data_IF_715060125770
#
_entry.id   IF_715060125770
#
_cell.length_a   1.000
_cell.length_b   1.000
_cell.length_c   1.000
_cell.angle_alpha   90.00
_cell.angle_beta   90.00
_cell.angle_gamma   90.00
#
_symmetry.space_group_name_H-M   'P 1'
#
loop_
_entity.id
_entity.type
_entity.pdbx_description
1 polymer ?
#
# COMPACT_ATOMS: atom_id res chain seq x y z
N UNK A 1 -11.14 -9.00 -7.42
CA UNK A 1 -12.31 -7.84 -7.75
C UNK A 1 -11.99 -6.77 -6.62
N UNK A 2 -12.89 -6.26 -6.25
CA UNK A 2 -13.06 -4.81 -5.28
C UNK A 2 -13.09 -5.30 -3.81
N UNK A 3 -13.63 -6.42 -3.83
CA UNK A 3 -14.14 -6.78 -2.24
C UNK A 3 -12.42 -7.47 -1.78
N UNK A 4 -11.73 -8.04 -2.79
CA UNK A 4 -10.68 -8.81 -2.56
C UNK A 4 -9.19 -7.63 -2.69
N UNK A 5 -9.43 -6.39 -2.95
CA UNK A 5 -8.70 -5.01 -3.06
C UNK A 5 -9.05 -4.72 -1.53
N UNK A 6 -10.11 -4.57 -1.14
CA UNK A 6 -10.45 -4.07 0.27
C UNK A 6 -9.93 -4.74 1.31
N UNK A 7 -9.81 -5.77 1.22
CA UNK A 7 -9.00 -7.18 2.21
C UNK A 7 -7.86 -6.81 1.99
N UNK A 8 -6.69 -6.78 1.13
CA UNK A 8 -5.45 -6.70 1.37
C UNK A 8 -5.24 -5.22 1.45
N UNK A 9 -5.52 -3.50 1.31
CA UNK A 9 -5.26 -2.55 1.82
C UNK A 9 -5.81 -2.73 3.04
N UNK A 10 -4.20 -2.13 3.80
CA UNK A 10 -4.55 -2.28 5.52
C UNK A 10 -3.90 -0.80 6.22
N UNK A 11 -3.54 0.06 5.24
CA UNK A 11 -4.34 1.53 5.43
C UNK A 11 -4.02 2.72 4.29
N UNK A 12 -4.21 3.56 4.51
CA UNK A 12 -4.44 5.07 3.31
C UNK A 12 -4.08 5.93 4.27
N UNK A 13 -2.99 6.75 2.81
CA UNK A 13 -3.07 8.31 3.38
C UNK A 13 -3.45 9.54 2.37
N UNK A 14 -4.48 10.12 3.09
CA UNK A 14 -4.71 11.56 1.72
C UNK A 14 -4.17 13.06 2.28
N UNK A 15 -3.32 12.77 3.24
CA UNK A 15 -2.57 14.14 3.92
C UNK A 15 -0.93 14.23 3.46
N UNK A 16 0.09 13.52 3.65
CA UNK A 16 1.43 13.75 3.65
C UNK A 16 1.23 13.28 2.17
N UNK A 17 1.38 12.36 2.26
CA UNK A 17 0.75 11.63 0.51
C UNK A 17 -0.48 10.78 0.22
N UNK A 18 -0.41 10.90 -0.71
CA UNK A 18 -2.06 10.05 -1.86
C UNK A 18 -1.33 8.98 -1.72
N UNK A 19 -1.58 8.06 -1.02
CA UNK A 19 -1.75 6.79 -1.42
C UNK A 19 -2.20 5.40 -0.53
N UNK A 20 -1.68 4.32 -0.79
CA UNK A 20 -2.35 3.24 0.01
C UNK A 20 -1.26 2.09 0.07
N UNK A 21 -1.43 1.26 1.26
CA UNK A 21 -0.27 0.08 1.25
C UNK A 21 -1.23 -1.19 1.03
N UNK A 22 -0.75 -1.77 0.34
CA UNK A 22 -1.65 -3.73 0.36
C UNK A 22 -0.77 -4.55 0.68
N UNK A 23 -1.29 -5.85 0.90
CA UNK A 23 -0.51 -6.91 1.13
C UNK A 23 -0.89 -7.94 -0.84
N UNK A 24 0.49 -7.72 -1.39
CA UNK A 24 0.24 -8.08 -2.50
C UNK A 24 1.94 -8.80 -2.78
N UNK A 25 1.89 -9.98 -3.54
CA UNK A 25 3.10 -10.90 -3.90
C UNK A 25 3.90 -9.01 -4.75
N UNK A 26 5.03 -9.48 -5.02
CA UNK A 26 6.12 -8.45 -5.96
C UNK A 26 5.53 -8.84 -7.76
N UNK A 27 5.78 -9.73 -7.68
CA UNK A 27 4.64 -10.17 -9.73
C UNK A 27 3.61 -9.05 -9.47
N UNK A 28 2.56 -9.33 -8.63
CA UNK A 28 1.60 -8.33 -8.95
C UNK A 28 1.72 -7.20 -8.41
N UNK A 29 2.80 -6.31 -7.33
CA UNK A 29 3.20 -4.88 -7.32
C UNK A 29 3.82 -4.51 -8.59
N UNK A 30 4.66 -4.93 -9.52
CA UNK A 30 5.23 -4.98 -10.43
C UNK A 30 4.10 -4.38 -11.78
N UNK A 31 3.14 -4.92 -11.77
CA UNK A 31 1.50 -4.58 -12.86
C UNK A 31 1.51 -3.59 -12.45
N UNK A 32 1.43 -2.86 -11.81
CA UNK A 32 0.90 -1.27 -11.10
C UNK A 32 1.58 -0.49 -11.26
N UNK A 33 3.08 -0.31 -11.61
CA UNK A 33 3.80 0.55 -12.05
C UNK A 33 3.37 1.13 -13.60
N UNK A 34 3.02 0.52 -14.29
CA UNK A 34 2.11 0.55 -15.37
C UNK A 34 0.56 1.24 -15.81
N UNK A 35 -0.33 1.73 -14.44
CA UNK A 35 -1.59 1.89 -14.24
C UNK A 35 -1.54 3.24 -14.12
N UNK A 36 -2.15 4.03 -15.18
CA UNK A 36 -2.48 5.68 -15.04
C UNK A 36 -2.74 6.09 -13.73
N UNK A 37 -2.17 7.32 -12.86
CA UNK A 37 -2.22 7.93 -12.08
C UNK A 37 -1.52 7.14 -10.80
N UNK A 38 -0.68 6.15 -11.22
CA UNK A 38 0.50 5.28 -10.30
C UNK A 38 1.87 6.24 -10.11
N UNK A 39 2.53 6.53 -9.71
CA UNK A 39 3.68 7.22 -9.23
C UNK A 39 4.74 6.59 -8.73
N UNK A 40 4.83 5.61 -7.61
CA UNK A 40 5.75 4.96 -7.25
C UNK A 40 4.98 3.82 -6.85
N UNK A 41 6.08 2.84 -6.64
CA UNK A 41 5.30 1.06 -6.46
C UNK A 41 6.94 1.16 -6.08
N UNK A 42 6.65 0.89 -4.04
CA UNK A 42 7.89 0.87 -3.34
C UNK A 42 7.27 -0.39 -2.10
N UNK A 43 8.35 -1.13 -2.07
CA UNK A 43 8.40 -2.31 -0.21
C UNK A 43 7.68 -1.15 0.56
N UNK A 44 6.88 -1.70 1.10
CA UNK A 44 6.60 -1.06 2.55
C UNK A 44 7.94 -1.11 3.59
N UNK A 45 7.30 -0.83 4.83
CA UNK A 45 8.48 -1.06 6.40
C UNK A 45 8.13 -0.14 6.92
N UNK A 46 7.72 -0.84 8.28
CA UNK A 46 7.07 -0.71 9.92
C UNK A 46 7.84 0.62 10.41
N UNK A 47 7.34 1.61 10.36
CA UNK A 47 7.41 2.56 11.03
C UNK A 47 7.48 2.12 12.59
N UNK A 48 7.28 1.54 13.21
CA UNK A 48 7.35 1.12 14.54
C UNK A 48 7.54 -0.14 14.34
N UNK A 49 8.62 -0.91 14.43
CA UNK A 49 8.95 -2.11 14.09
C UNK A 49 8.51 -3.20 15.31
N UNK A 50 8.32 -2.48 16.93
CA UNK A 50 7.97 -3.48 18.06
C UNK A 50 6.73 -3.57 17.95
N UNK A 51 5.90 -2.70 17.30
CA UNK A 51 4.12 -2.87 17.05
C UNK A 51 3.97 -3.57 15.52
N UNK A 52 4.65 -4.28 14.42
CA UNK A 52 4.88 -3.71 13.36
C UNK A 52 3.83 -2.67 12.61
N UNK A 53 3.93 -1.48 12.92
CA UNK A 53 3.12 -0.48 12.50
C UNK A 53 3.39 0.00 11.48
N UNK A 54 2.65 -0.25 10.06
CA UNK A 54 3.23 0.75 8.79
C UNK A 54 3.27 1.62 8.75
N UNK A 55 2.21 2.61 9.81
CA UNK A 55 2.13 3.94 9.93
C UNK A 55 0.59 3.98 9.06
N UNK A 56 0.15 5.62 8.49
CA UNK A 56 -0.89 5.79 7.83
C UNK A 56 -1.99 5.91 9.01
N UNK A 57 -3.11 6.14 8.47
CA UNK A 57 -4.76 5.93 8.87
C UNK A 57 -5.26 5.11 8.73
N UNK A 58 -5.83 4.29 10.15
CA UNK A 58 -6.65 3.06 10.21
C UNK A 58 -8.18 3.37 9.60
#
# INVERSE_FOLDING_TARGET
>A
SEEEAKKKIYNVSCERYFGFGCEIDEETSNKLEGLPGVLFVLPDSYVDPENKDYGGEN
#
